data_IF_232574090626
#
_entry.id   IF_232574090626
#
_cell.length_a   1.000
_cell.length_b   1.000
_cell.length_c   1.000
_cell.angle_alpha   90.00
_cell.angle_beta   90.00
_cell.angle_gamma   90.00
#
_symmetry.space_group_name_H-M   'P 1'
#
loop_
_entity.id
_entity.type
_entity.pdbx_description
1 polymer ?
#
# COMPACT_ATOMS: atom_id res chain seq x y z
N UNK A 1 -24.16 -4.32 -54.23
CA UNK A 1 -23.54 -4.84 -52.99
C UNK A 1 -22.30 -4.68 -53.15
N UNK A 2 -21.85 -3.91 -52.16
CA UNK A 2 -20.16 -4.05 -50.88
C UNK A 2 -19.86 -3.02 -50.69
N UNK A 3 -20.77 -3.21 -48.88
CA UNK A 3 -20.71 -2.58 -47.93
C UNK A 3 -19.44 -2.94 -47.38
N UNK A 4 -18.41 -2.12 -46.93
CA UNK A 4 -17.22 -1.84 -46.16
C UNK A 4 -17.69 -2.01 -44.71
N UNK A 5 -17.52 -2.36 -44.21
CA UNK A 5 -17.44 -2.83 -42.41
C UNK A 5 -15.90 -2.80 -42.15
N UNK A 6 -15.96 -0.92 -41.89
CA UNK A 6 -14.91 -0.58 -41.30
C UNK A 6 -14.93 -1.31 -39.91
N UNK A 7 -14.20 -1.94 -39.85
CA UNK A 7 -13.79 -2.79 -37.94
C UNK A 7 -13.29 -1.47 -36.98
N UNK A 8 -14.54 -1.40 -36.41
CA UNK A 8 -13.90 -0.29 -35.32
C UNK A 8 -13.42 -1.20 -33.75
N UNK A 9 -12.06 -1.11 -33.90
CA UNK A 9 -10.70 -1.33 -32.92
C UNK A 9 -11.60 -0.90 -31.64
N UNK A 10 -11.92 -1.49 -30.81
CA UNK A 10 -11.57 -0.93 -29.22
C UNK A 10 -10.58 -0.29 -28.98
N UNK A 11 -10.01 1.11 -29.24
CA UNK A 11 -8.82 1.41 -28.34
C UNK A 11 -9.00 1.79 -26.90
N UNK A 12 -9.04 0.94 -26.14
CA UNK A 12 -9.09 0.98 -24.56
C UNK A 12 -8.17 1.95 -24.40
N UNK A 13 -8.07 3.33 -23.87
CA UNK A 13 -6.84 3.88 -23.38
C UNK A 13 -6.11 3.28 -22.12
N UNK A 14 -5.10 3.15 -22.11
CA UNK A 14 -4.17 2.65 -21.39
C UNK A 14 -4.63 3.64 -19.98
N UNK A 15 -4.47 2.45 -18.70
CA UNK A 15 -4.77 3.09 -17.70
C UNK A 15 -3.52 3.87 -17.12
N UNK A 16 -4.10 5.77 -16.40
CA UNK A 16 -2.98 6.01 -16.13
C UNK A 16 -2.85 6.49 -14.83
N UNK A 17 -1.77 6.31 -14.04
CA UNK A 17 -1.42 6.20 -12.67
C UNK A 17 -1.44 8.44 -12.14
N UNK A 18 -2.09 8.85 -11.37
CA UNK A 18 -1.93 10.03 -10.94
C UNK A 18 -1.37 9.78 -9.72
N UNK A 19 -0.15 10.82 -9.41
CA UNK A 19 0.29 10.81 -7.64
C UNK A 19 -0.34 12.37 -7.48
N UNK A 20 -0.41 12.86 -6.06
CA UNK A 20 -1.24 13.56 -5.41
C UNK A 20 -0.04 13.96 -4.75
N UNK A 21 0.54 15.08 -4.39
CA UNK A 21 1.36 15.95 -3.36
C UNK A 21 0.58 16.57 -3.04
N UNK A 22 0.10 16.63 -1.80
CA UNK A 22 -0.89 17.43 -1.25
C UNK A 22 -0.27 18.00 0.06
N UNK A 23 -0.73 19.46 0.16
CA UNK A 23 -0.46 19.93 1.54
C UNK A 23 -0.96 19.71 2.96
N UNK A 24 -0.66 19.65 4.26
CA UNK A 24 -0.94 19.23 5.22
C UNK A 24 -2.30 19.22 5.53
N UNK A 25 -3.08 20.29 4.94
CA UNK A 25 -4.20 20.68 5.54
C UNK A 25 -5.36 20.05 4.17
N UNK A 26 -4.90 19.95 2.74
CA UNK A 26 -5.48 19.09 1.71
C UNK A 26 -5.94 17.88 2.11
N UNK A 27 -4.98 17.23 2.61
CA UNK A 27 -5.54 15.74 3.19
C UNK A 27 -6.86 14.84 3.57
N UNK A 28 -7.26 15.67 4.07
CA UNK A 28 -8.85 15.50 4.41
C UNK A 28 -9.87 15.48 3.27
N UNK A 29 -9.50 16.14 2.24
CA UNK A 29 -10.55 16.24 0.87
C UNK A 29 -10.52 14.96 0.42
N UNK A 30 -11.50 14.18 0.11
CA UNK A 30 -11.56 13.01 -0.65
C UNK A 30 -11.44 13.76 -2.32
N UNK A 31 -10.23 13.99 -2.81
CA UNK A 31 -9.88 13.60 -3.94
C UNK A 31 -9.94 12.64 -5.61
N UNK A 32 -9.99 11.62 -4.90
CA UNK A 32 -10.59 10.30 -5.55
C UNK A 32 -11.86 10.82 -6.09
N UNK A 33 -12.76 10.97 -5.38
CA UNK A 33 -14.41 11.14 -5.50
C UNK A 33 -14.60 12.31 -6.56
N UNK A 34 -14.19 13.19 -6.93
CA UNK A 34 -13.99 14.07 -8.03
C UNK A 34 -14.41 13.82 -9.08
N UNK A 35 -15.81 14.39 -9.87
CA UNK A 35 -15.84 13.93 -11.14
C UNK A 35 -14.94 13.42 -12.17
N UNK A 36 -13.95 14.79 -12.24
CA UNK A 36 -13.07 14.86 -13.19
C UNK A 36 -11.84 13.50 -12.82
N UNK A 37 -12.15 13.07 -11.69
CA UNK A 37 -11.44 11.28 -11.52
C UNK A 37 -11.67 10.27 -11.61
N UNK A 38 -13.20 10.34 -11.49
CA UNK A 38 -13.97 9.53 -11.23
C UNK A 38 -14.67 9.08 -12.82
N UNK A 39 -14.00 9.86 -14.01
CA UNK A 39 -14.68 9.97 -15.30
C UNK A 39 -14.97 8.43 -15.89
N UNK A 40 -15.92 7.76 -16.41
CA UNK A 40 -16.08 6.35 -16.78
C UNK A 40 -15.36 6.43 -18.15
N UNK A 41 -14.69 7.60 -19.06
CA UNK A 41 -13.92 7.39 -20.02
C UNK A 41 -12.34 7.29 -19.99
N UNK A 42 -12.51 7.47 -18.55
CA UNK A 42 -10.97 7.51 -17.93
C UNK A 42 -10.75 6.87 -17.02
N UNK A 43 -10.06 5.73 -17.03
CA UNK A 43 -9.52 5.05 -15.59
C UNK A 43 -7.96 5.65 -15.28
N UNK A 44 -8.47 6.12 -14.13
CA UNK A 44 -7.28 7.10 -13.15
C UNK A 44 -7.28 6.27 -12.15
N UNK A 45 -5.89 5.67 -12.20
CA UNK A 45 -5.90 5.32 -10.63
C UNK A 45 -4.65 6.38 -9.89
N UNK A 46 -5.21 6.87 -8.90
CA UNK A 46 -4.93 7.82 -7.59
C UNK A 46 -4.23 7.29 -6.88
N UNK A 47 -3.11 7.61 -6.38
CA UNK A 47 -2.25 7.60 -5.12
C UNK A 47 -1.39 8.82 -4.57
N UNK A 48 -1.51 9.24 -3.24
CA UNK A 48 -1.13 9.92 -2.55
C UNK A 48 0.04 9.85 -1.79
N UNK A 49 1.17 10.94 -1.73
CA UNK A 49 2.28 11.01 -1.12
C UNK A 49 2.61 12.26 -0.53
N UNK A 50 3.40 12.08 0.49
CA UNK A 50 3.17 13.60 1.43
C UNK A 50 4.51 14.48 0.42
N UNK A 51 5.30 13.97 0.06
CA UNK A 51 6.16 14.71 -0.78
C UNK A 51 7.05 13.81 -1.56
N UNK A 52 7.66 14.72 -2.87
CA UNK A 52 8.27 14.33 -3.55
C UNK A 52 9.75 13.56 -2.93
N UNK A 53 10.24 14.05 -1.79
CA UNK A 53 11.26 13.44 -1.32
C UNK A 53 11.42 12.18 -0.52
N UNK A 54 9.82 12.03 -0.45
CA UNK A 54 9.76 10.59 0.45
C UNK A 54 9.57 9.74 -0.76
N UNK A 55 8.87 10.41 -2.31
CA UNK A 55 9.08 9.56 -2.86
C UNK A 55 10.84 8.67 -3.81
N UNK A 56 11.78 9.63 -4.09
CA UNK A 56 12.74 9.58 -4.14
C UNK A 56 13.43 8.58 -2.98
N UNK A 57 12.89 8.75 -1.80
CA UNK A 57 13.79 7.96 -0.86
C UNK A 57 13.69 6.76 -0.52
N UNK A 58 12.05 6.34 -1.30
CA UNK A 58 11.34 4.74 -1.50
C UNK A 58 11.97 4.67 -2.61
N UNK A 59 12.09 5.46 -3.78
CA UNK A 59 12.69 4.44 -4.92
C UNK A 59 14.51 3.79 -4.61
N UNK A 60 14.87 4.53 -4.26
CA UNK A 60 16.62 4.50 -4.02
C UNK A 60 16.66 3.09 -2.78
N UNK A 61 15.49 2.88 -1.96
CA UNK A 61 15.69 1.87 -0.56
C UNK A 61 15.13 0.64 -1.49
N UNK A 62 13.68 0.75 -2.17
CA UNK A 62 13.83 -0.20 -3.08
C UNK A 62 14.86 -0.83 -4.24
N UNK A 63 15.08 -0.08 -5.00
CA UNK A 63 16.13 0.18 -5.80
C UNK A 63 16.98 -0.86 -5.49
N UNK A 64 18.56 -0.35 -3.71
CA UNK A 64 18.82 -0.86 -3.68
C UNK A 64 19.13 -1.96 -2.97
N UNK A 65 17.40 -2.50 -1.99
CA UNK A 65 17.08 -3.90 -1.66
C UNK A 65 16.98 -4.84 -2.96
N UNK A 66 16.80 -4.57 -3.96
CA UNK A 66 16.85 -5.06 -5.23
C UNK A 66 18.24 -5.77 -6.00
N UNK A 67 18.80 -4.75 -5.53
CA UNK A 67 20.30 -5.11 -6.33
C UNK A 67 21.30 -5.75 -5.12
N UNK A 68 20.96 -5.97 -3.84
CA UNK A 68 21.51 -7.13 -2.85
C UNK A 68 20.94 -8.23 -3.50
N UNK A 69 20.11 -8.52 -3.97
CA UNK A 69 19.75 -9.61 -4.76
C UNK A 69 19.93 -10.08 -5.96
N UNK A 70 20.17 -9.17 -6.76
CA UNK A 70 21.39 -9.55 -7.73
C UNK A 70 23.04 -9.09 -8.49
N UNK A 71 23.91 -9.86 -7.18
CA UNK A 71 25.02 -10.05 -7.85
C UNK A 71 25.59 -9.99 -9.63
N UNK A 72 26.21 -8.46 -9.54
CA UNK A 72 27.26 -8.62 -10.76
C UNK A 72 26.92 -9.07 -12.24
N UNK A 73 25.72 -7.78 -12.99
CA UNK A 73 26.40 -7.72 -14.44
C UNK A 73 27.03 -6.48 -14.22
N UNK A 74 28.22 -6.57 -15.16
CA UNK A 74 28.95 -5.43 -15.54
C UNK A 74 27.90 -4.64 -16.59
N UNK A 75 27.60 -3.33 -16.43
CA UNK A 75 27.79 -2.73 -17.49
C UNK A 75 28.14 -0.97 -16.88
N UNK A 76 29.32 -0.75 -17.85
CA UNK A 76 29.80 0.48 -17.76
C UNK A 76 29.48 2.05 -17.88
N UNK A 77 30.14 2.99 -17.81
CA UNK A 77 30.02 4.27 -17.32
C UNK A 77 28.86 4.93 -18.84
N UNK A 78 27.77 5.74 -18.98
CA UNK A 78 27.46 6.72 -19.59
C UNK A 78 26.70 7.66 -18.76
N UNK A 79 27.10 8.88 -18.60
CA UNK A 79 25.89 9.99 -18.62
C UNK A 79 24.73 9.64 -18.91
N UNK A 80 23.95 10.05 -18.67
CA UNK A 80 22.17 10.23 -18.24
C UNK A 80 21.79 8.54 -17.84
N UNK A 81 21.34 9.04 -16.40
CA UNK A 81 20.44 7.76 -15.75
C UNK A 81 19.19 7.68 -16.50
N UNK A 82 19.24 6.57 -18.10
CA UNK A 82 18.16 6.09 -18.73
C UNK A 82 17.94 4.95 -17.54
N UNK A 83 16.73 5.04 -16.60
CA UNK A 83 16.21 4.24 -15.80
C UNK A 83 15.52 3.13 -17.11
N UNK A 84 15.72 1.92 -17.39
CA UNK A 84 15.26 1.06 -18.62
C UNK A 84 13.85 0.92 -18.04
N UNK A 85 12.79 1.09 -19.02
CA UNK A 85 11.25 1.14 -19.03
C UNK A 85 10.80 -0.29 -18.26
N UNK A 86 11.63 -1.29 -18.85
CA UNK A 86 11.82 -2.74 -17.92
C UNK A 86 11.76 -2.89 -16.85
N UNK A 87 12.70 -1.87 -16.18
CA UNK A 87 12.75 -2.03 -14.81
C UNK A 87 11.52 -1.05 -13.70
N UNK A 88 10.43 -1.66 -14.53
CA UNK A 88 9.26 -0.53 -14.08
C UNK A 88 9.24 -0.60 -12.32
N UNK A 89 9.08 0.89 -11.82
CA UNK A 89 8.98 1.54 -10.84
C UNK A 89 7.90 0.72 -9.65
N UNK A 90 7.74 -0.28 -9.73
CA UNK A 90 6.57 -1.00 -9.26
C UNK A 90 7.19 -1.92 -8.32
N UNK A 91 7.04 -1.27 -6.82
CA UNK A 91 7.02 -2.63 -5.62
C UNK A 91 6.84 -4.44 -5.30
N UNK A 92 7.42 -4.64 -5.74
CA UNK A 92 7.36 -6.29 -6.30
C UNK A 92 7.00 -6.78 -4.52
N UNK A 93 5.40 -6.95 -4.22
CA UNK A 93 5.21 -7.73 -2.97
C UNK A 93 4.69 -9.50 -3.30
N UNK A 94 5.49 -10.10 -2.02
CA UNK A 94 4.88 -11.53 -2.51
C UNK A 94 3.59 -11.46 -1.80
N UNK A 95 2.62 -11.52 -2.28
CA UNK A 95 1.15 -12.04 -1.46
C UNK A 95 1.05 -12.81 -1.01
N UNK A 96 1.94 -14.21 -0.76
CA UNK A 96 2.20 -15.75 -0.19
C UNK A 96 2.67 -14.95 1.15
N UNK A 97 3.35 -14.23 1.14
CA UNK A 97 4.04 -13.59 2.76
C UNK A 97 3.33 -12.71 3.21
N UNK A 98 1.86 -12.98 3.87
CA UNK A 98 0.73 -12.31 4.19
C UNK A 98 0.58 -12.54 5.68
N UNK A 99 0.31 -11.54 6.95
CA UNK A 99 -0.04 -11.47 7.68
C UNK A 99 -1.77 -10.49 8.13
N UNK A 100 -2.58 -11.40 8.69
CA UNK A 100 -3.79 -10.86 8.89
C UNK A 100 -3.90 -10.63 10.53
N UNK A 101 -4.77 -9.46 10.85
CA UNK A 101 -5.33 -8.89 12.14
C UNK A 101 -6.93 -8.50 11.94
N UNK A 102 -7.42 -9.60 12.53
CA UNK A 102 -8.52 -9.43 12.61
C UNK A 102 -9.54 -9.35 13.81
N UNK A 103 -10.74 -8.13 13.73
CA UNK A 103 -11.33 -8.03 15.16
C UNK A 103 -10.23 -8.36 16.49
N UNK A 104 -9.10 -7.55 16.76
CA UNK A 104 -8.64 -8.03 18.18
C UNK A 104 -9.34 -7.84 19.25
N UNK A 105 -10.31 -6.55 19.25
CA UNK A 105 -11.12 -6.03 19.93
C UNK A 105 -12.27 -7.08 20.91
N UNK A 106 -12.17 -8.06 19.81
CA UNK A 106 -13.82 -8.92 19.60
C UNK A 106 -14.63 -8.81 19.99
N UNK A 107 -15.26 -7.43 19.58
CA UNK A 107 -16.38 -6.19 19.24
C UNK A 107 -16.99 -6.57 17.89
N UNK A 108 -16.60 -6.79 16.62
CA UNK A 108 -16.69 -6.96 15.36
C UNK A 108 -17.43 -7.91 14.63
N UNK A 109 -18.67 -8.82 15.13
CA UNK A 109 -18.76 -10.04 14.66
C UNK A 109 -19.23 -10.18 13.46
N UNK A 110 -19.59 -8.78 13.10
CA UNK A 110 -20.29 -9.44 11.33
C UNK A 110 -18.70 -9.05 10.14
N UNK A 111 -17.61 -8.22 10.92
CA UNK A 111 -16.38 -8.28 10.06
C UNK A 111 -15.67 -10.10 10.09
N UNK A 112 -15.65 -10.45 11.35
CA UNK A 112 -15.37 -11.84 11.45
C UNK A 112 -16.01 -12.97 10.94
N UNK A 113 -17.11 -12.66 10.46
CA UNK A 113 -18.41 -13.94 9.88
C UNK A 113 -17.67 -13.50 8.73
N UNK A 114 -17.56 -12.31 7.66
CA UNK A 114 -17.12 -11.95 6.65
C UNK A 114 -15.89 -12.51 6.08
N UNK A 115 -14.96 -12.27 6.93
CA UNK A 115 -13.82 -12.85 7.30
C UNK A 115 -13.74 -14.45 6.93
N UNK A 116 -14.47 -14.78 7.96
CA UNK A 116 -13.93 -16.53 7.80
C UNK A 116 -14.98 -16.71 6.08
N UNK A 117 -16.12 -16.06 5.45
CA UNK A 117 -16.51 -16.60 4.26
C UNK A 117 -15.63 -16.52 3.46
N UNK A 118 -14.54 -15.38 3.58
CA UNK A 118 -13.10 -14.83 2.73
C UNK A 118 -12.44 -16.13 3.02
N UNK A 119 -11.64 -16.94 4.23
CA UNK A 119 -10.98 -17.42 4.32
C UNK A 119 -11.79 -18.88 3.49
N UNK A 120 -12.90 -19.16 3.69
CA UNK A 120 -13.63 -20.54 2.75
C UNK A 120 -13.21 -20.25 1.12
N UNK A 121 -13.54 -19.12 0.26
CA UNK A 121 -13.25 -18.41 -0.76
C UNK A 121 -12.18 -18.73 -1.43
N UNK A 122 -10.70 -18.58 -0.39
CA UNK A 122 -9.75 -18.27 -0.52
C UNK A 122 -8.69 -19.09 0.62
N UNK A 123 -8.87 -20.48 0.76
CA UNK A 123 -7.94 -21.16 0.94
C UNK A 123 -6.42 -21.15 0.91
N UNK A 124 -6.41 -21.44 -0.02
CA UNK A 124 -5.21 -21.74 -0.74
C UNK A 124 -4.09 -20.05 -0.48
N UNK A 125 -4.51 -19.08 -0.24
CA UNK A 125 -3.71 -17.92 0.16
C UNK A 125 -3.85 -17.89 1.39
N UNK A 126 -4.83 -18.30 2.40
CA UNK A 126 -5.13 -17.88 3.91
C UNK A 126 -4.38 -19.12 4.44
N UNK A 127 -3.91 -20.23 4.14
CA UNK A 127 -3.10 -21.29 4.27
C UNK A 127 -1.48 -20.69 4.87
N UNK A 128 -1.40 -20.19 3.67
CA UNK A 128 0.21 -19.38 3.52
C UNK A 128 0.07 -18.08 4.68
N UNK A 129 -0.86 -17.71 4.69
CA UNK A 129 -0.66 -16.05 5.90
C UNK A 129 -0.76 -16.58 7.16
N UNK A 130 0.02 -15.61 8.20
CA UNK A 130 -0.15 -16.01 8.96
C UNK A 130 -1.20 -15.09 10.13
N UNK A 131 -1.35 -15.22 11.49
CA UNK A 131 -2.47 -14.25 11.74
C UNK A 131 -3.35 -14.30 12.69
N UNK A 132 -4.16 -13.28 13.38
CA UNK A 132 -4.90 -13.38 15.21
C UNK A 132 -6.26 -13.09 14.40
N UNK A 133 -7.12 -13.72 15.16
CA UNK A 133 -8.87 -13.51 15.34
C UNK A 133 -8.84 -13.37 16.19
N UNK A 134 -9.73 -12.12 17.03
CA UNK A 134 -10.48 -12.22 18.33
C UNK A 134 -9.47 -12.24 19.26
N UNK A 135 -8.02 -11.21 18.94
CA UNK A 135 -6.74 -11.53 19.86
C UNK A 135 -5.90 -10.34 19.30
N UNK A 136 -5.39 -9.86 20.10
CA UNK A 136 -4.49 -8.84 20.22
C UNK A 136 -3.20 -9.36 19.54
N UNK A 137 -2.25 -9.03 18.47
CA UNK A 137 -0.94 -9.41 18.23
C UNK A 137 -0.10 -9.32 19.38
N UNK A 138 0.97 -10.75 19.18
CA UNK A 138 1.89 -10.31 20.59
C UNK A 138 3.52 -9.26 19.97
N UNK A 139 4.24 -9.07 20.95
CA UNK A 139 5.20 -7.95 20.11
C UNK A 139 6.57 -8.85 19.31
N UNK A 140 6.27 -10.23 19.95
CA UNK A 140 7.05 -10.68 18.47
C UNK A 140 6.20 -11.54 17.40
N UNK A 141 5.21 -11.22 17.69
CA UNK A 141 4.35 -11.37 16.11
C UNK A 141 4.56 -10.27 15.23
N UNK A 142 4.38 -8.99 15.89
CA UNK A 142 4.50 -7.61 15.38
C UNK A 142 6.13 -7.17 14.53
N UNK A 143 6.77 -8.11 15.49
CA UNK A 143 8.18 -8.17 14.76
C UNK A 143 8.71 -8.48 13.61
N UNK A 144 8.25 -9.92 13.31
CA UNK A 144 7.81 -10.80 12.44
C UNK A 144 7.19 -10.29 11.59
N UNK A 145 5.99 -9.42 11.75
CA UNK A 145 5.21 -8.90 10.98
C UNK A 145 6.56 -7.76 10.04
N UNK A 146 6.98 -6.99 10.47
CA UNK A 146 8.14 -6.10 9.56
C UNK A 146 9.27 -6.85 9.33
N UNK A 147 9.50 -7.72 9.83
CA UNK A 147 10.99 -8.37 9.44
C UNK A 147 10.84 -9.34 8.02
N UNK A 148 9.61 -10.02 8.12
CA UNK A 148 9.23 -11.33 6.68
C UNK A 148 8.11 -11.21 6.15
N UNK A 149 7.30 -10.59 6.29
CA UNK A 149 6.36 -10.38 5.95
C UNK A 149 5.94 -9.29 4.83
N UNK A 150 5.01 -9.07 3.61
CA UNK A 150 4.81 -8.35 2.83
C UNK A 150 3.59 -8.08 2.26
N UNK A 151 2.82 -8.46 3.23
CA UNK A 151 1.22 -7.94 3.36
C UNK A 151 0.59 -7.65 4.64
N UNK A 152 0.37 -7.29 4.96
CA UNK A 152 -0.58 -6.71 6.32
C UNK A 152 -1.73 -6.38 6.56
N UNK A 153 -2.41 -7.44 6.36
CA UNK A 153 -4.30 -6.96 6.61
C UNK A 153 -4.88 -6.92 8.29
N UNK A 154 -4.83 -5.45 8.32
CA UNK A 154 -5.52 -5.30 9.45
C UNK A 154 -7.10 -4.49 9.35
N UNK A 155 -7.92 -5.31 10.25
CA UNK A 155 -9.14 -5.59 9.92
C UNK A 155 -9.99 -5.65 11.74
N UNK A 156 -9.81 -4.10 11.86
CA UNK A 156 -10.53 -3.47 13.48
C UNK A 156 -10.77 -2.20 13.92
N UNK A 157 -10.86 -2.10 14.42
CA UNK A 157 -11.13 -0.08 14.93
C UNK A 157 -9.79 0.63 14.51
N UNK A 158 -10.02 1.53 14.42
CA UNK A 158 -8.59 2.55 14.25
C UNK A 158 -7.89 2.40 12.76
N UNK A 159 -6.61 2.64 13.66
CA UNK A 159 -5.42 2.18 13.01
C UNK A 159 -4.92 1.12 13.41
N UNK A 160 -4.92 0.44 14.62
CA UNK A 160 -4.41 -0.70 15.31
C UNK A 160 -3.24 0.25 16.06
N UNK A 161 -3.19 1.44 16.29
CA UNK A 161 -1.95 2.25 16.99
C UNK A 161 -2.52 1.54 18.33
N UNK A 162 -3.34 1.26 19.03
CA UNK A 162 -4.02 0.66 20.62
C UNK A 162 -2.97 -0.47 20.77
N UNK A 163 -2.51 -0.93 20.08
CA UNK A 163 -1.35 -2.44 19.79
C UNK A 163 -0.22 -2.08 19.40
N UNK A 164 0.10 -0.86 18.25
CA UNK A 164 1.33 -0.90 17.95
C UNK A 164 1.09 0.75 17.43
N UNK A 165 2.00 1.42 18.56
CA UNK A 165 2.22 3.04 18.44
C UNK A 165 2.76 3.33 17.10
N UNK A 166 2.24 4.69 16.54
CA UNK A 166 2.88 5.47 15.45
C UNK A 166 4.62 5.53 15.45
N UNK A 167 4.94 5.96 17.05
CA UNK A 167 6.58 6.10 16.94
C UNK A 167 7.34 4.82 16.80
N UNK A 168 6.14 3.62 16.82
CA UNK A 168 6.88 2.06 17.27
C UNK A 168 7.14 1.50 15.75
N UNK A 169 6.11 2.13 14.66
CA UNK A 169 5.51 1.70 13.73
C UNK A 169 6.95 2.73 12.87
N UNK A 170 7.03 4.05 13.02
CA UNK A 170 8.43 4.64 12.03
C UNK A 170 9.82 4.10 12.75
N UNK A 171 9.53 3.82 13.64
CA UNK A 171 11.14 2.99 13.85
C UNK A 171 12.01 1.83 13.26
N UNK A 172 10.73 0.87 12.51
CA UNK A 172 11.01 -0.02 12.02
C UNK A 172 11.64 -0.14 9.94
N UNK A 173 12.30 -0.89 9.43
CA UNK A 173 12.30 -0.41 7.88
C UNK A 173 11.85 -2.09 7.48
N UNK A 174 10.75 -1.68 6.21
CA UNK A 174 10.14 -2.89 6.14
C UNK A 174 9.99 -2.44 4.63
N UNK A 175 9.08 -3.49 3.73
CA UNK A 175 8.50 -3.33 2.54
C UNK A 175 7.27 -3.70 2.38
N UNK A 176 6.77 -3.77 3.48
CA UNK A 176 5.18 -4.03 4.05
C UNK A 176 4.32 -3.25 3.11
N UNK A 177 3.16 -3.77 1.87
CA UNK A 177 2.30 -3.24 1.91
C UNK A 177 0.73 -3.42 3.13
N UNK A 178 0.41 -2.40 3.42
CA UNK A 178 -0.54 -2.62 4.50
C UNK A 178 -1.60 -2.14 4.11
N UNK A 179 -3.00 -2.98 4.64
CA UNK A 179 -4.73 -2.57 4.15
C UNK A 179 -4.64 -2.21 5.49
N UNK A 180 -5.37 -0.79 5.92
CA UNK A 180 -5.91 -0.66 6.96
C UNK A 180 -7.32 -0.41 7.49
N UNK A 181 -8.05 -1.52 7.68
CA UNK A 181 -9.68 -1.66 7.20
C UNK A 181 -10.25 -1.04 8.67
N UNK A 182 -10.30 -0.06 8.63
CA UNK A 182 -11.00 0.67 10.38
C UNK A 182 -11.24 2.16 10.17
N UNK A 183 -12.50 2.19 10.82
CA UNK A 183 -12.84 4.12 11.14
C UNK A 183 -11.96 4.64 11.33
N UNK A 184 -11.43 5.82 10.67
CA UNK A 184 -10.55 7.07 11.03
C UNK A 184 -8.98 6.51 10.65
N UNK A 185 -8.35 5.10 9.85
CA UNK A 185 -7.80 4.66 9.69
C UNK A 185 -6.37 5.04 9.32
N UNK A 186 -7.04 6.41 7.99
CA UNK A 186 -5.89 7.21 7.49
C UNK A 186 -6.28 8.75 7.95
N UNK A 187 -6.60 8.82 9.06
CA UNK A 187 -7.00 9.87 9.70
C UNK A 187 -5.56 10.86 10.32
N UNK A 188 -5.21 11.69 9.55
CA UNK A 188 -3.93 12.76 10.18
C UNK A 188 -4.41 13.39 10.83
N UNK A 189 -3.70 13.89 12.15
CA UNK A 189 -4.12 14.63 13.29
C UNK A 189 -2.61 15.90 12.63
N UNK A 190 -3.44 17.07 12.51
CA UNK A 190 -3.29 18.62 12.41
C UNK A 190 -2.77 19.28 13.70
N UNK A 191 -1.50 19.60 14.05
CA UNK A 191 -0.92 20.86 15.15
C UNK A 191 -1.10 22.02 14.58
N UNK A 192 -2.22 22.82 14.13
CA UNK A 192 -2.07 23.90 13.48
C UNK A 192 -0.75 24.00 12.14
N UNK A 193 0.36 24.75 12.77
CA UNK A 193 1.17 25.13 11.64
C UNK A 193 2.53 24.18 11.35
N UNK A 194 1.97 23.17 12.81
CA UNK A 194 3.30 21.79 11.96
C UNK A 194 2.61 20.66 11.14
N UNK A 195 3.49 20.19 11.02
CA UNK A 195 3.22 18.69 9.84
C UNK A 195 2.52 18.10 10.62
N UNK A 196 1.43 17.63 9.72
CA UNK A 196 0.49 16.49 10.15
C UNK A 196 0.73 14.71 10.60
N UNK A 197 0.67 14.42 11.50
CA UNK A 197 1.04 13.09 11.79
C UNK A 197 -0.40 11.98 11.97
N UNK A 198 0.41 11.25 11.69
CA UNK A 198 -0.63 9.79 11.99
C UNK A 198 0.15 8.31 11.37
N UNK A 199 -0.94 6.88 11.40
CA UNK A 199 -0.47 6.19 11.12
C UNK A 199 -0.05 5.65 9.63
N UNK A 200 -0.92 6.30 8.72
CA UNK A 200 -0.27 6.40 7.34
C UNK A 200 1.23 6.84 6.92
N UNK A 201 1.49 7.85 7.85
CA UNK A 201 2.81 8.39 7.83
C UNK A 201 4.03 7.90 8.08
N UNK A 202 3.27 7.08 9.45
CA UNK A 202 4.30 6.20 9.61
C UNK A 202 4.94 4.91 9.36
N UNK A 203 3.51 4.07 8.65
CA UNK A 203 4.25 2.96 7.75
C UNK A 203 4.78 3.93 6.30
N UNK A 204 4.57 4.57 5.74
CA UNK A 204 5.46 5.39 4.41
C UNK A 204 6.80 5.60 4.96
N UNK A 205 7.03 6.19 6.27
CA UNK A 205 8.43 6.77 6.78
C UNK A 205 9.28 5.23 7.17
N UNK A 206 8.67 4.00 7.39
CA UNK A 206 9.22 3.15 7.67
C UNK A 206 9.29 2.22 6.60
N UNK A 207 9.30 2.37 5.40
CA UNK A 207 9.47 1.90 4.21
C UNK A 207 8.08 1.18 3.44
N UNK A 208 6.85 0.80 4.03
CA UNK A 208 5.82 0.58 3.62
C UNK A 208 5.27 0.93 1.80
#
# INVERSE_FOLDING_TARGET
MNSSSSSSSSNSRPSQNLLLFLDNHLHIFPWEQLHCMTSLFRRIVVYRLPSVLLLDGMHKYYYHASSESEQQTNVGNNDMTLIPVEKTFYHRIDVDKGFYIVDPGNDLPRTKERFRKFQNEKPDLIEKWNGVIERFPTNDAIKDIFKSKDVLLYMGHGSGSQFYPVDDVQKNSSRLCVLLMGCSSARLQSLGDFEVFGMPFAYLTCGA
#
